data_IF_184843448067
#
_entry.id   IF_184843448067
#
_cell.length_a   1.000
_cell.length_b   1.000
_cell.length_c   1.000
_cell.angle_alpha   90.00
_cell.angle_beta   90.00
_cell.angle_gamma   90.00
#
_symmetry.space_group_name_H-M   'P 1'
#
loop_
_entity.id
_entity.type
_entity.pdbx_description
1 polymer ?
#
# COMPACT_ATOMS: atom_id res chain seq x y z
N UNK A 1 4.08 9.93 6.08
CA UNK A 1 2.63 9.46 5.02
C UNK A 1 1.39 9.68 5.62
N UNK A 2 0.78 10.28 5.24
CA UNK A 2 -0.85 10.20 5.98
C UNK A 2 -1.64 9.02 5.02
N UNK A 3 -2.24 7.95 5.41
CA UNK A 3 -3.14 6.63 5.27
C UNK A 3 -4.61 7.41 5.51
N UNK A 4 -5.11 7.29 4.07
CA UNK A 4 -6.62 7.06 4.53
C UNK A 4 -7.11 5.99 4.58
N UNK A 5 -8.53 5.22 4.78
CA UNK A 5 -8.82 4.14 5.21
C UNK A 5 -8.65 2.99 3.90
N UNK A 6 -8.45 3.39 3.01
CA UNK A 6 -7.98 2.51 1.60
C UNK A 6 -6.74 2.13 1.77
N UNK A 7 -5.42 3.43 2.09
CA UNK A 7 -5.00 2.81 2.29
C UNK A 7 -3.90 2.09 3.42
N UNK A 8 -5.10 2.35 4.72
CA UNK A 8 -4.84 1.20 5.57
C UNK A 8 -4.77 -0.19 4.64
N UNK A 9 -6.35 -0.08 4.22
CA UNK A 9 -6.57 -1.43 4.10
C UNK A 9 -5.89 -2.15 2.88
N UNK A 10 -4.90 -1.74 1.52
CA UNK A 10 -4.04 -2.16 0.99
C UNK A 10 -3.06 -2.70 1.60
N UNK A 11 -2.63 -1.97 2.78
CA UNK A 11 -1.10 -2.32 3.41
C UNK A 11 -1.50 -3.02 4.44
N UNK A 12 -2.52 -3.01 5.01
CA UNK A 12 -2.90 -4.36 6.12
C UNK A 12 -3.05 -5.41 4.96
N UNK A 13 -3.51 -5.59 4.33
CA UNK A 13 -4.09 -6.81 2.98
C UNK A 13 -2.22 -7.31 3.00
N UNK A 14 -1.95 -6.42 2.32
CA UNK A 14 -0.41 -6.84 1.69
C UNK A 14 0.55 -7.45 2.61
N UNK A 15 0.35 -6.68 4.08
CA UNK A 15 1.36 -7.31 4.40
C UNK A 15 0.80 -8.32 5.40
N UNK A 16 -0.24 -8.56 5.27
CA UNK A 16 -1.26 -10.23 5.93
C UNK A 16 -0.95 -11.22 4.94
N UNK A 17 -1.01 -10.98 3.77
CA UNK A 17 -0.87 -11.57 2.80
C UNK A 17 0.82 -12.35 2.15
N UNK A 18 1.48 -11.57 2.76
CA UNK A 18 2.75 -11.36 2.97
C UNK A 18 3.38 -12.49 1.36
N UNK A 19 2.59 -11.93 -0.04
CA UNK A 19 3.50 -12.26 -1.29
C UNK A 19 2.41 -11.05 -2.17
N UNK A 20 3.26 -11.45 -3.30
CA UNK A 20 2.80 -10.40 -4.57
C UNK A 20 1.36 -10.71 -4.71
N UNK A 21 0.46 -9.88 -4.99
CA UNK A 21 -0.82 -9.41 -4.83
C UNK A 21 -1.05 -9.09 -6.44
N UNK A 22 -1.98 -9.14 -7.23
CA UNK A 22 -2.64 -8.06 -8.65
C UNK A 22 -3.26 -7.12 -8.13
N UNK A 23 -3.39 -6.26 -8.53
CA UNK A 23 -4.26 -4.71 -8.69
C UNK A 23 -5.93 -5.58 -8.52
N UNK A 24 -6.33 -6.46 -8.68
CA UNK A 24 -7.14 -6.90 -9.00
C UNK A 24 -7.69 -8.22 -7.95
N UNK A 25 -6.62 -8.24 -7.23
CA UNK A 25 -6.78 -9.61 -6.17
C UNK A 25 -6.87 -8.28 -5.28
N UNK A 26 -6.11 -7.38 -5.08
CA UNK A 26 -6.18 -6.29 -3.90
C UNK A 26 -7.66 -5.51 -4.03
N UNK A 27 -8.24 -5.46 -5.10
CA UNK A 27 -9.46 -4.62 -5.37
C UNK A 27 -10.43 -5.60 -4.09
N UNK A 28 -10.24 -6.63 -4.83
CA UNK A 28 -11.76 -7.81 -4.55
C UNK A 28 -11.17 -8.11 -2.69
N UNK A 29 -10.23 -8.01 -2.35
CA UNK A 29 -10.04 -8.30 -1.19
C UNK A 29 -9.97 -7.26 0.08
N UNK A 30 -9.64 -6.17 -0.65
CA UNK A 30 -10.18 -5.26 0.13
C UNK A 30 -11.67 -4.44 0.39
N UNK A 31 -12.10 -5.36 -0.79
CA UNK A 31 -13.76 -4.30 -1.03
C UNK A 31 -13.69 -3.13 -1.95
N UNK A 32 -12.45 -2.33 -2.05
CA UNK A 32 -12.59 -0.77 -2.51
C UNK A 32 -12.53 -1.39 -4.39
N UNK A 33 -13.10 -0.32 -4.69
CA UNK A 33 -13.18 -0.32 -6.79
C UNK A 33 -11.52 0.31 -6.83
N UNK A 34 -11.32 -0.67 -7.94
CA UNK A 34 -9.42 -0.51 -8.63
C UNK A 34 -9.08 0.70 -8.22
N UNK A 35 -9.73 2.09 -8.67
CA UNK A 35 -9.37 2.91 -9.14
C UNK A 35 -8.99 3.89 -7.73
N UNK A 36 -9.42 2.76 -6.57
CA UNK A 36 -8.87 3.80 -5.28
C UNK A 36 -7.61 2.76 -4.80
N UNK A 37 -7.67 1.77 -5.36
CA UNK A 37 -6.91 0.62 -4.65
C UNK A 37 -5.45 1.27 -5.55
N UNK A 38 -5.39 1.12 -6.76
CA UNK A 38 -4.59 1.93 -8.01
C UNK A 38 -3.86 3.01 -7.03
N UNK A 39 -4.61 3.78 -7.05
CA UNK A 39 -3.99 5.34 -6.44
C UNK A 39 -3.13 5.06 -4.99
N UNK A 40 -3.81 3.98 -4.15
CA UNK A 40 -3.44 3.89 -3.15
C UNK A 40 -1.76 3.32 -3.03
N UNK A 41 -2.13 2.52 -4.11
CA UNK A 41 -0.67 1.31 -4.50
C UNK A 41 0.75 2.32 -4.91
N UNK A 42 0.16 4.04 -5.85
CA UNK A 42 1.00 4.43 -6.49
C UNK A 42 1.56 5.47 -5.74
N UNK A 43 0.90 5.79 -4.69
CA UNK A 43 1.38 6.69 -3.63
C UNK A 43 2.54 5.74 -2.78
N UNK A 44 1.99 4.62 -2.26
CA UNK A 44 2.89 4.01 -1.40
C UNK A 44 4.45 3.12 -2.77
N UNK A 45 4.24 3.36 -3.75
CA UNK A 45 4.77 3.14 -4.80
C UNK A 45 6.06 4.14 -4.93
N UNK A 46 5.42 6.18 -5.33
CA UNK A 46 6.31 6.69 -5.08
C UNK A 46 7.10 6.57 -3.81
N UNK A 47 7.28 6.27 -2.81
CA UNK A 47 7.34 6.23 -1.54
C UNK A 47 8.41 5.12 -1.08
N UNK A 48 7.97 4.18 -2.05
CA UNK A 48 9.03 3.06 -2.06
C UNK A 48 8.29 1.98 -1.01
N UNK A 49 6.81 1.98 -0.74
CA UNK A 49 6.50 1.20 0.27
C UNK A 49 6.44 -0.03 -0.48
N UNK A 50 6.03 -0.12 -1.79
CA UNK A 50 5.51 -0.83 -2.24
C UNK A 50 6.16 -1.09 -4.00
N UNK A 51 6.67 -2.26 -4.04
CA UNK A 51 6.92 -2.83 -5.20
C UNK A 51 6.42 -3.35 -6.48
N UNK A 52 6.50 -3.23 -7.87
CA UNK A 52 6.06 -3.66 -8.28
C UNK A 52 6.47 -4.79 -9.15
N UNK A 53 5.96 -5.56 -9.79
CA UNK A 53 6.81 -6.85 -10.64
C UNK A 53 5.78 -7.88 -11.39
N UNK A 54 6.07 -7.74 -12.47
CA UNK A 54 4.64 -8.58 -13.50
C UNK A 54 3.48 -8.30 -12.81
N UNK A 55 2.76 -7.22 -12.86
CA UNK A 55 1.64 -6.43 -12.47
C UNK A 55 1.11 -7.12 -10.68
N UNK A 56 2.27 -7.76 -10.37
CA UNK A 56 1.81 -7.91 -8.66
C UNK A 56 2.90 -6.61 -8.09
N UNK A 57 1.97 -6.64 -6.66
CA UNK A 57 2.64 -5.62 -5.62
C UNK A 57 2.44 -6.23 -4.97
N UNK A 58 3.79 -5.79 -4.42
CA UNK A 58 4.34 -6.39 -2.96
C UNK A 58 5.11 -5.05 -2.07
N UNK A 59 5.09 -5.65 -0.70
CA UNK A 59 5.78 -4.73 0.12
C UNK A 59 7.14 -5.14 -0.13
N UNK A 60 7.95 -3.59 -0.01
CA UNK A 60 9.65 -3.57 -0.16
C UNK A 60 10.23 -3.70 1.70
N UNK A 61 9.32 -3.77 2.14
CA UNK A 61 9.48 -3.98 3.68
C UNK A 61 9.47 -2.74 4.71
N UNK A 62 9.09 -1.36 4.03
CA UNK A 62 9.39 -0.37 4.41
C UNK A 62 7.51 0.17 5.25
N UNK A 63 7.74 0.93 6.63
CA UNK A 63 6.36 0.94 7.14
C UNK A 63 6.14 2.38 6.82
N UNK A 64 5.15 2.32 6.37
CA UNK A 64 4.91 3.89 6.53
C UNK A 64 4.39 4.76 7.70
N UNK A 65 4.20 3.76 8.23
CA UNK A 65 3.90 4.48 9.62
C UNK A 65 5.28 4.87 10.22
N UNK A 66 6.44 4.04 10.27
CA UNK A 66 7.52 4.55 10.65
C UNK A 66 7.73 5.47 9.94
N UNK A 67 7.97 5.55 8.45
CA UNK A 67 8.41 6.67 7.51
C UNK A 67 7.94 8.21 8.04
N UNK A 68 6.48 7.67 8.46
CA UNK A 68 5.39 9.31 9.24
C UNK A 68 6.22 9.65 10.08
N UNK A 69 6.43 8.34 11.07
CA UNK A 69 7.11 8.88 12.67
C UNK A 69 8.52 9.97 12.28
N UNK A 70 9.06 9.34 11.27
CA UNK A 70 10.38 10.08 10.99
C UNK A 70 9.84 11.79 10.12
N UNK A 71 9.33 11.32 9.27
CA UNK A 71 8.57 12.54 8.35
C UNK A 71 7.80 13.63 9.21
N UNK A 72 7.59 13.24 10.29
CA UNK A 72 6.77 14.16 10.73
C UNK A 72 7.04 14.68 12.08
N UNK A 73 7.36 15.47 12.01
CA UNK A 73 7.30 16.04 13.27
C UNK A 73 6.21 16.73 13.44
N UNK A 74 5.58 17.05 13.40
CA UNK A 74 4.93 17.80 13.75
C UNK A 74 3.53 17.93 14.34
N UNK A 75 4.11 17.64 14.09
CA UNK A 75 2.87 17.96 14.82
C UNK A 75 3.11 18.34 14.89
#
# INVERSE_FOLDING_TARGET
MKLNKVDEKVYSLLKAEGKKLTLQEISDKTGEPCKKVFKSLRKFFEHEIVETQARKYSLTGKDPTAAKEEAEPEV
#
